data_IF_682268007387
#
_entry.id   IF_682268007387
#
_cell.length_a   1.000
_cell.length_b   1.000
_cell.length_c   1.000
_cell.angle_alpha   90.00
_cell.angle_beta   90.00
_cell.angle_gamma   90.00
#
_symmetry.space_group_name_H-M   'P 1'
#
loop_
_entity.id
_entity.type
_entity.pdbx_description
1 polymer ?
#
# COMPACT_ATOMS: atom_id res chain seq x y z
N UNK A 1 16.06 -63.33 16.87
CA UNK A 1 16.91 -62.62 15.96
C UNK A 1 15.83 -61.89 14.77
N UNK A 2 15.03 -62.08 14.34
CA UNK A 2 14.36 -61.83 13.28
C UNK A 2 13.13 -60.70 13.75
N UNK A 3 12.53 -61.23 15.04
CA UNK A 3 11.48 -60.45 15.58
C UNK A 3 12.01 -58.92 16.06
N UNK A 4 13.62 -59.18 16.29
CA UNK A 4 14.23 -58.24 17.17
C UNK A 4 14.66 -56.93 16.70
N UNK A 5 14.92 -57.48 15.02
CA UNK A 5 15.04 -56.49 13.79
C UNK A 5 13.98 -55.83 13.46
N UNK A 6 12.57 -56.59 13.93
CA UNK A 6 11.82 -55.93 12.99
C UNK A 6 11.33 -54.66 13.91
N UNK A 7 11.11 -55.46 14.81
CA UNK A 7 10.81 -54.40 16.34
C UNK A 7 11.81 -52.15 16.09
N UNK A 8 13.05 -53.36 15.96
CA UNK A 8 13.72 -51.80 15.35
C UNK A 8 14.10 -51.28 14.82
N UNK A 9 12.98 -51.64 13.28
CA UNK A 9 12.92 -51.35 12.10
C UNK A 9 11.86 -50.33 12.31
N UNK A 10 10.57 -50.66 13.30
CA UNK A 10 9.25 -50.01 13.27
C UNK A 10 9.69 -49.23 14.23
N UNK A 11 11.12 -49.02 15.21
CA UNK A 11 11.25 -48.01 16.48
C UNK A 11 11.12 -46.91 15.29
N UNK A 12 12.31 -47.17 14.25
CA UNK A 12 13.07 -46.01 13.37
C UNK A 12 11.84 -45.00 12.65
N UNK A 13 11.20 -46.12 11.98
CA UNK A 13 10.08 -45.45 11.42
C UNK A 13 9.15 -44.67 12.03
N UNK A 14 8.67 -45.16 13.34
CA UNK A 14 8.06 -44.30 14.54
C UNK A 14 8.81 -42.70 14.44
N UNK A 15 10.29 -42.69 14.77
CA UNK A 15 10.72 -41.68 15.00
C UNK A 15 11.49 -40.38 14.39
N UNK A 16 11.21 -41.52 13.04
CA UNK A 16 11.47 -40.94 12.00
C UNK A 16 10.31 -39.98 11.04
N UNK A 17 8.61 -40.26 11.56
CA UNK A 17 7.61 -39.78 11.16
C UNK A 17 7.44 -38.71 12.42
N UNK A 18 7.60 -38.61 13.85
CA UNK A 18 8.16 -37.83 15.00
C UNK A 18 8.49 -36.61 14.35
N UNK A 19 10.15 -37.18 13.87
CA UNK A 19 10.86 -35.84 13.59
C UNK A 19 10.31 -35.04 12.34
N UNK A 20 9.48 -35.62 11.78
CA UNK A 20 8.81 -35.05 10.29
C UNK A 20 7.66 -33.72 11.13
N UNK A 21 6.96 -34.66 11.53
CA UNK A 21 5.66 -34.07 12.61
C UNK A 21 6.51 -32.78 13.00
N UNK A 22 7.03 -32.23 14.13
CA UNK A 22 8.21 -31.69 14.84
C UNK A 22 8.40 -30.63 14.07
N UNK A 23 9.46 -30.56 12.56
CA UNK A 23 9.62 -30.11 12.03
C UNK A 23 8.90 -29.16 10.93
N UNK A 24 7.52 -30.10 10.71
CA UNK A 24 6.41 -28.87 9.90
C UNK A 24 5.84 -28.63 10.73
N UNK A 25 5.43 -28.55 11.95
CA UNK A 25 4.79 -27.70 12.96
C UNK A 25 5.61 -26.38 12.87
N UNK A 26 6.84 -26.70 13.04
CA UNK A 26 7.85 -24.91 13.38
C UNK A 26 7.78 -24.87 12.50
N UNK A 27 7.21 -25.03 11.01
CA UNK A 27 7.38 -24.28 9.69
C UNK A 27 6.38 -23.66 9.40
N UNK A 28 4.80 -24.41 10.04
CA UNK A 28 3.27 -24.00 9.60
C UNK A 28 3.35 -22.27 11.05
N UNK A 29 4.22 -22.60 11.98
CA UNK A 29 4.27 -21.20 12.87
C UNK A 29 5.04 -20.53 12.15
N UNK A 30 6.30 -20.45 12.14
CA UNK A 30 6.77 -19.18 10.94
C UNK A 30 5.94 -18.95 9.63
N UNK A 31 5.32 -19.67 9.31
CA UNK A 31 4.73 -19.18 7.94
C UNK A 31 3.68 -18.61 8.34
N UNK A 32 3.09 -18.95 9.58
CA UNK A 32 1.59 -18.01 10.11
C UNK A 32 1.81 -16.66 10.63
N UNK A 33 3.11 -16.73 10.74
CA UNK A 33 3.67 -15.55 11.74
C UNK A 33 4.05 -14.37 10.82
N UNK A 34 4.50 -14.91 9.39
CA UNK A 34 4.46 -14.11 8.60
C UNK A 34 3.65 -13.68 7.73
N UNK A 35 2.45 -14.49 7.41
CA UNK A 35 1.24 -14.33 7.34
C UNK A 35 0.26 -13.23 8.13
N UNK A 36 0.20 -13.10 9.61
CA UNK A 36 0.18 -12.36 10.54
C UNK A 36 0.32 -10.94 10.04
N UNK A 37 1.64 -10.96 9.93
CA UNK A 37 2.48 -9.62 9.89
C UNK A 37 1.81 -9.00 8.50
N UNK A 38 1.95 -10.04 7.31
CA UNK A 38 1.34 -9.82 6.29
C UNK A 38 0.11 -8.83 5.90
N UNK A 39 -0.84 -9.18 6.68
CA UNK A 39 -2.20 -8.91 6.89
C UNK A 39 -2.54 -7.76 7.98
N UNK A 40 -1.55 -7.37 8.98
CA UNK A 40 -1.67 -6.35 9.67
C UNK A 40 -1.08 -5.22 9.15
N UNK A 41 -0.38 -5.28 8.05
CA UNK A 41 0.99 -4.61 7.06
C UNK A 41 -0.32 -3.86 6.13
N UNK A 42 -1.43 -4.68 5.49
CA UNK A 42 -2.46 -4.17 4.43
C UNK A 42 -3.53 -3.72 5.22
N UNK A 43 -4.36 -4.38 6.54
CA UNK A 43 -5.53 -3.51 7.52
C UNK A 43 -4.38 -1.96 7.78
N UNK A 44 -3.69 -2.16 7.63
CA UNK A 44 -2.82 -0.73 8.26
C UNK A 44 -2.64 0.63 6.91
N UNK A 45 -2.47 0.09 5.92
CA UNK A 45 -2.70 0.31 4.24
C UNK A 45 -4.05 1.05 4.19
N UNK A 46 -5.38 0.27 4.10
CA UNK A 46 -6.21 0.40 4.07
C UNK A 46 -6.30 1.60 5.23
N UNK A 47 -6.64 1.65 6.63
CA UNK A 47 -6.93 2.63 7.40
C UNK A 47 -6.18 4.01 6.85
N UNK A 48 -4.83 3.97 6.09
CA UNK A 48 -4.04 5.41 5.88
C UNK A 48 -4.65 5.66 4.72
N UNK A 49 -5.63 4.27 3.50
CA UNK A 49 -6.28 5.48 2.48
C UNK A 49 -7.82 6.09 2.87
N UNK A 50 -7.96 5.47 3.86
CA UNK A 50 -9.49 6.14 4.59
C UNK A 50 -8.99 7.58 5.26
N UNK A 51 -8.39 7.60 6.12
CA UNK A 51 -7.15 8.59 6.70
C UNK A 51 -7.14 9.61 5.44
N UNK A 52 -6.52 9.44 4.34
CA UNK A 52 -6.07 10.26 3.02
C UNK A 52 -7.87 10.74 2.68
N UNK A 53 -8.48 10.23 2.49
CA UNK A 53 -9.93 9.98 1.84
C UNK A 53 -10.47 11.09 2.94
N UNK A 54 -10.81 10.72 4.17
CA UNK A 54 -10.91 11.90 5.03
C UNK A 54 -10.21 13.54 4.87
N UNK A 55 -8.76 13.42 4.45
CA UNK A 55 -8.35 14.26 4.45
C UNK A 55 -8.71 15.29 3.30
N UNK A 56 -8.77 14.55 2.21
CA UNK A 56 -9.01 15.34 1.04
C UNK A 56 -10.80 15.77 1.19
N UNK A 57 -11.60 15.14 1.77
CA UNK A 57 -12.58 15.82 2.04
C UNK A 57 -12.71 17.38 2.93
N UNK A 58 -11.75 16.99 4.04
CA UNK A 58 -11.71 18.26 5.02
C UNK A 58 -10.98 19.38 3.99
N UNK A 59 -9.96 18.87 3.10
CA UNK A 59 -9.10 20.20 2.35
C UNK A 59 -10.14 20.60 1.62
N UNK A 60 -10.96 20.14 0.57
CA UNK A 60 -11.97 20.27 -0.23
C UNK A 60 -12.90 21.25 -0.07
N UNK A 61 -13.48 20.95 1.40
CA UNK A 61 -14.48 21.36 2.59
C UNK A 61 -14.32 22.56 2.63
N UNK A 62 -13.11 22.87 2.91
CA UNK A 62 -12.36 23.54 3.87
C UNK A 62 -11.71 25.11 2.84
N UNK A 63 -12.03 24.99 1.65
CA UNK A 63 -11.27 26.08 0.74
C UNK A 63 -12.71 27.15 0.44
N UNK A 64 -14.20 26.69 1.03
CA UNK A 64 -15.43 27.20 0.90
C UNK A 64 -15.48 28.10 1.90
N UNK A 65 -14.26 28.83 3.11
CA UNK A 65 -14.32 29.95 4.18
C UNK A 65 -13.30 30.89 3.76
N UNK A 66 -12.81 31.21 2.66
CA UNK A 66 -11.55 32.23 2.82
C UNK A 66 -11.19 33.15 1.04
N UNK A 67 -12.40 33.37 0.68
CA UNK A 67 -13.04 34.23 -0.62
C UNK A 67 -14.20 35.13 -0.33
N UNK A 68 -14.42 35.75 -0.27
CA UNK A 68 -15.55 36.75 -0.66
C UNK A 68 -14.98 36.85 -2.24
N UNK A 69 -16.70 37.20 -2.57
CA UNK A 69 -17.26 37.64 -3.99
C UNK A 69 -16.96 37.44 -4.88
N UNK A 70 -16.98 36.79 -6.14
CA UNK A 70 -17.73 36.93 -7.32
C UNK A 70 -18.03 35.90 -7.95
N UNK A 71 -19.53 35.63 -8.33
CA UNK A 71 -20.56 35.54 -9.24
C UNK A 71 -20.13 34.42 -10.11
N UNK A 72 -21.27 33.68 -9.88
CA UNK A 72 -21.74 32.94 -11.30
C UNK A 72 -21.12 31.80 -11.78
N UNK A 73 -21.59 30.41 -11.68
CA UNK A 73 -22.71 29.81 -12.47
C UNK A 73 -22.90 28.23 -12.66
N UNK A 74 -24.38 28.16 -12.38
CA UNK A 74 -24.45 26.39 -12.18
C UNK A 74 -24.16 25.64 -13.25
N UNK A 75 -23.25 24.44 -12.56
CA UNK A 75 -23.68 23.14 -13.38
C UNK A 75 -23.94 21.99 -12.25
N UNK A 76 -25.02 21.65 -12.46
CA UNK A 76 -25.06 19.97 -11.24
C UNK A 76 -24.11 19.11 -12.55
N UNK A 77 -23.38 18.37 -11.93
CA UNK A 77 -22.90 17.33 -12.57
C UNK A 77 -22.94 16.10 -11.44
N UNK A 78 -23.26 15.04 -11.68
CA UNK A 78 -23.64 13.70 -11.19
C UNK A 78 -22.70 13.05 -12.24
N UNK A 79 -21.64 12.62 -10.69
CA UNK A 79 -20.50 11.65 -11.07
C UNK A 79 -21.04 10.04 -10.23
N UNK A 80 -21.43 9.51 -10.94
CA UNK A 80 -20.99 7.69 -10.48
C UNK A 80 -19.47 7.72 -10.40
N UNK A 81 -19.77 6.97 -9.05
CA UNK A 81 -19.02 6.21 -8.29
C UNK A 81 -18.06 4.98 -9.06
N UNK A 82 -16.91 5.42 -10.16
CA UNK A 82 -16.27 4.02 -11.03
C UNK A 82 -15.04 4.36 -11.56
N UNK A 83 -14.60 5.94 -11.40
CA UNK A 83 -13.51 6.43 -12.49
C UNK A 83 -12.10 6.84 -11.77
N UNK A 84 -12.63 7.65 -10.03
CA UNK A 84 -11.42 7.92 -9.94
C UNK A 84 -10.24 7.16 -9.45
N UNK A 85 -9.85 6.08 -9.63
CA UNK A 85 -8.17 5.53 -9.33
C UNK A 85 -7.65 5.39 -10.73
N UNK A 86 -7.88 5.84 -12.15
CA UNK A 86 -7.31 5.85 -12.76
C UNK A 86 -6.49 7.62 -13.47
N UNK A 87 -6.95 8.21 -13.07
CA UNK A 87 -6.76 9.52 -12.63
C UNK A 87 -5.70 9.92 -12.13
N UNK A 88 -5.49 9.64 -10.78
CA UNK A 88 -4.41 9.69 -9.54
C UNK A 88 -2.85 8.91 -10.22
N UNK A 89 -3.05 7.75 -10.99
CA UNK A 89 -2.03 7.28 -11.64
C UNK A 89 -1.04 8.09 -12.75
N UNK A 90 -1.92 8.70 -13.68
CA UNK A 90 -1.41 9.39 -14.44
C UNK A 90 -0.56 10.87 -14.00
N UNK A 91 -1.69 11.47 -12.92
CA UNK A 91 -0.99 12.66 -12.38
C UNK A 91 1.03 12.38 -11.64
N UNK A 92 0.98 11.24 -10.76
CA UNK A 92 2.13 11.02 -10.52
C UNK A 92 2.98 10.40 -11.81
N UNK A 93 2.63 9.73 -12.54
CA UNK A 93 3.27 9.29 -13.97
C UNK A 93 4.12 11.20 -14.41
N UNK A 94 3.39 11.60 -14.43
CA UNK A 94 3.41 13.38 -15.14
C UNK A 94 4.73 13.80 -14.26
N UNK A 95 4.03 13.69 -12.51
CA UNK A 95 5.61 14.04 -12.37
C UNK A 95 6.71 13.49 -12.00
N UNK A 96 6.69 12.33 -12.06
CA UNK A 96 7.70 11.48 -12.41
C UNK A 96 8.49 11.69 -13.32
N UNK A 97 7.93 11.60 -14.69
CA UNK A 97 8.84 12.07 -16.05
C UNK A 97 9.21 13.72 -16.13
N UNK A 98 8.50 15.01 -15.10
CA UNK A 98 8.82 16.01 -15.07
C UNK A 98 10.69 16.03 -14.30
N UNK A 99 10.41 15.13 -13.22
CA UNK A 99 11.86 15.15 -12.28
C UNK A 99 12.65 14.60 -13.04
N UNK A 100 12.36 13.50 -13.69
CA UNK A 100 13.60 12.58 -14.30
C UNK A 100 14.04 13.68 -15.74
N UNK A 101 13.34 14.60 -16.19
CA UNK A 101 13.83 15.71 -16.99
C UNK A 101 14.28 16.61 -16.62
N UNK A 102 14.68 16.43 -15.31
CA UNK A 102 15.66 17.72 -14.38
C UNK A 102 14.74 19.20 -13.81
N UNK A 103 13.23 19.18 -14.39
CA UNK A 103 12.66 20.22 -12.89
C UNK A 103 12.36 20.15 -11.91
N UNK A 104 12.44 21.28 -11.60
CA UNK A 104 12.32 21.48 -9.36
C UNK A 104 11.22 21.73 -9.66
N UNK A 105 11.28 20.56 -8.38
CA UNK A 105 9.76 21.16 -7.57
C UNK A 105 8.78 22.21 -7.30
N UNK A 106 9.42 22.92 -7.49
CA UNK A 106 8.25 24.29 -7.64
C UNK A 106 8.00 24.38 -9.18
N UNK A 107 8.83 24.40 -9.91
CA UNK A 107 8.37 24.07 -11.37
C UNK A 107 7.40 23.06 -11.75
N UNK A 108 7.09 21.77 -11.24
CA UNK A 108 6.40 20.66 -11.49
C UNK A 108 5.01 21.17 -10.85
N UNK A 109 5.43 21.50 -9.73
CA UNK A 109 4.39 22.51 -8.99
C UNK A 109 3.03 23.88 -9.51
N UNK A 110 4.06 24.25 -10.44
CA UNK A 110 3.55 25.42 -11.06
C UNK A 110 2.84 24.78 -12.68
N UNK A 111 3.25 23.81 -13.06
CA UNK A 111 3.24 23.28 -14.43
C UNK A 111 2.15 22.15 -14.15
N UNK A 112 1.65 21.58 -12.97
CA UNK A 112 0.58 21.10 -12.91
C UNK A 112 -0.80 21.45 -12.26
N UNK A 113 -0.21 22.92 -11.36
CA UNK A 113 -1.11 23.46 -10.94
C UNK A 113 -1.38 22.59 -9.04
N UNK A 114 -0.09 22.06 -8.87
CA UNK A 114 -0.30 21.66 -7.96
C UNK A 114 0.54 22.04 -6.56
N UNK A 115 0.08 21.84 -5.08
CA UNK A 115 1.18 22.19 -4.08
C UNK A 115 1.91 21.90 -3.91
N UNK A 116 3.66 22.13 -3.79
CA UNK A 116 4.97 21.64 -3.76
C UNK A 116 5.19 20.81 -2.99
N UNK A 117 4.07 20.63 -1.19
CA UNK A 117 4.80 19.83 -0.64
C UNK A 117 3.73 18.17 -1.27
N UNK A 118 2.62 19.06 -1.91
CA UNK A 118 2.13 17.46 -2.61
C UNK A 118 3.03 16.84 -3.82
N UNK A 119 3.83 17.29 -4.53
CA UNK A 119 5.07 17.00 -5.67
C UNK A 119 6.21 16.86 -4.79
N UNK A 120 6.59 16.98 -3.68
CA UNK A 120 7.42 17.05 -2.59
C UNK A 120 7.45 15.18 -1.58
N UNK A 121 6.14 15.04 -1.73
CA UNK A 121 5.52 13.89 -1.26
C UNK A 121 5.09 12.79 -1.89
N UNK A 122 4.90 12.94 -3.52
CA UNK A 122 4.93 12.07 -4.07
C UNK A 122 6.57 11.63 -4.62
N UNK A 123 7.59 12.35 -4.88
CA UNK A 123 8.77 12.04 -5.31
C UNK A 123 9.31 11.11 -3.94
N UNK A 124 8.83 11.65 -2.99
CA UNK A 124 9.42 11.10 -1.49
C UNK A 124 9.15 9.28 -1.41
N UNK A 125 8.03 9.27 -2.12
CA UNK A 125 6.93 7.56 -1.90
C UNK A 125 7.92 7.11 -3.08
N UNK A 126 8.07 7.48 -4.00
CA UNK A 126 8.38 6.60 -5.39
C UNK A 126 10.17 6.19 -4.67
N UNK A 127 10.84 7.32 -4.01
CA UNK A 127 12.24 6.84 -3.74
C UNK A 127 12.65 5.16 -2.67
N UNK A 128 10.96 5.38 -1.90
CA UNK A 128 10.78 4.39 -1.17
C UNK A 128 10.53 2.87 -1.60
N UNK A 129 10.46 2.92 -2.73
CA UNK A 129 9.81 1.70 -3.70
C UNK A 129 10.77 1.44 -4.29
N UNK A 130 12.49 1.78 -4.62
CA UNK A 130 13.27 1.32 -5.60
C UNK A 130 14.28 0.57 -4.72
N UNK A 131 13.43 -0.14 -3.36
CA UNK A 131 14.61 -0.84 -2.35
C UNK A 131 13.27 -1.72 -2.08
#
# INVERSE_FOLDING_TARGET
MILSLLILGILLIIISILLLIKFKNEEDIKYNRINKIYNEINEYNDTLDDIILSLDFLINNNDIKSTSKEKESKQAVNLDNHKSSKVSTDTKRKIYSLYDKGNTIDEIAKLLNKGKREVEIILKLNNLNKF
#
